data_IF_833828574194
#
_entry.id   IF_833828574194
#
_cell.length_a   1.000
_cell.length_b   1.000
_cell.length_c   1.000
_cell.angle_alpha   90.00
_cell.angle_beta   90.00
_cell.angle_gamma   90.00
#
_symmetry.space_group_name_H-M   'P 1'
#
loop_
_entity.id
_entity.type
_entity.pdbx_description
1 polymer ?
#
# COMPACT_ATOMS: atom_id res chain seq x y z
N UNK A 1 -4.60 -23.82 4.24
CA UNK A 1 -2.80 -23.21 3.49
C UNK A 1 -2.20 -22.83 4.77
N UNK A 2 -1.01 -23.59 5.04
CA UNK A 2 0.56 -23.10 5.91
C UNK A 2 0.63 -21.48 5.54
N UNK A 3 1.03 -20.97 6.84
CA UNK A 3 1.77 -19.26 6.34
C UNK A 3 2.91 -19.48 5.85
N UNK A 4 3.49 -20.51 5.93
CA UNK A 4 5.00 -20.95 4.82
C UNK A 4 4.36 -20.47 3.29
N UNK A 5 3.01 -21.39 2.72
CA UNK A 5 2.27 -21.60 1.71
C UNK A 5 2.52 -20.50 1.24
N UNK A 6 1.70 -19.20 1.87
CA UNK A 6 0.81 -18.07 1.44
C UNK A 6 1.99 -17.22 1.08
N UNK A 7 3.46 -17.22 2.25
CA UNK A 7 4.49 -16.40 1.78
C UNK A 7 5.26 -16.73 0.52
N UNK A 8 5.33 -17.94 0.61
CA UNK A 8 6.41 -18.58 -0.83
C UNK A 8 5.77 -17.97 -2.30
N UNK A 9 4.41 -17.87 -2.32
CA UNK A 9 3.56 -17.89 -3.36
C UNK A 9 3.47 -16.35 -3.54
N UNK A 10 3.36 -15.53 -2.42
CA UNK A 10 3.59 -13.98 -3.06
C UNK A 10 5.01 -13.23 -3.33
N UNK A 11 6.05 -14.34 -2.74
CA UNK A 11 7.20 -14.20 -3.04
C UNK A 11 7.41 -14.79 -4.63
N UNK A 12 7.16 -15.76 -4.78
CA UNK A 12 7.27 -16.68 -6.11
C UNK A 12 6.68 -15.40 -7.49
N UNK A 13 5.50 -14.91 -6.98
CA UNK A 13 4.46 -13.65 -7.94
C UNK A 13 5.35 -12.47 -8.21
N UNK A 14 6.47 -12.07 -6.94
CA UNK A 14 7.29 -11.11 -6.53
C UNK A 14 8.33 -10.82 -8.09
N UNK A 15 8.62 -11.97 -7.90
CA UNK A 15 9.69 -12.79 -8.58
C UNK A 15 9.34 -13.11 -10.04
N UNK A 16 8.39 -13.61 -10.40
CA UNK A 16 7.82 -13.40 -11.89
C UNK A 16 7.52 -12.26 -12.76
N UNK A 17 7.18 -11.29 -12.08
CA UNK A 17 6.98 -10.10 -12.28
C UNK A 17 8.47 -9.54 -12.74
N UNK A 18 9.45 -9.80 -12.22
CA UNK A 18 10.51 -9.15 -12.13
C UNK A 18 11.48 -10.01 -13.66
N UNK A 19 11.17 -11.24 -13.69
CA UNK A 19 11.79 -11.34 -15.18
C UNK A 19 11.35 -11.40 -15.80
N UNK A 20 9.94 -11.08 -16.22
CA UNK A 20 9.14 -11.23 -17.64
C UNK A 20 9.02 -10.36 -18.72
N UNK A 21 9.65 -8.90 -17.90
CA UNK A 21 9.09 -7.81 -18.73
C UNK A 21 10.55 -7.41 -18.88
N UNK A 22 11.22 -6.69 -20.15
CA UNK A 22 12.19 -5.68 -19.98
C UNK A 22 11.48 -4.24 -19.54
N UNK A 23 12.58 -4.29 -18.27
CA UNK A 23 12.08 -3.41 -17.41
C UNK A 23 13.88 -2.39 -17.76
N UNK A 24 12.56 -1.07 -18.37
CA UNK A 24 13.57 0.29 -18.94
C UNK A 24 14.10 1.34 -17.47
N UNK A 25 13.03 0.93 -16.81
CA UNK A 25 13.83 2.34 -15.35
C UNK A 25 13.35 1.64 -13.95
N UNK A 26 13.60 1.26 -13.19
CA UNK A 26 13.60 1.28 -11.58
C UNK A 26 13.03 2.22 -10.61
N UNK A 27 12.52 2.56 -10.15
CA UNK A 27 12.32 3.74 -8.73
C UNK A 27 11.93 2.30 -7.15
N UNK A 28 12.66 3.28 -6.66
CA UNK A 28 12.46 2.46 -5.33
C UNK A 28 11.95 4.06 -4.14
N UNK A 29 11.05 3.75 -3.69
CA UNK A 29 10.78 4.70 -2.29
C UNK A 29 10.52 4.41 -1.25
N UNK A 30 11.35 4.94 -0.20
CA UNK A 30 10.94 5.03 0.81
C UNK A 30 10.18 5.94 1.82
N UNK A 31 8.76 5.48 2.32
CA UNK A 31 8.00 6.50 2.95
C UNK A 31 6.99 6.50 3.93
N UNK A 32 6.83 7.18 4.57
CA UNK A 32 5.77 7.53 5.43
C UNK A 32 4.74 8.68 5.48
N UNK A 33 3.56 8.73 6.17
CA UNK A 33 2.40 8.81 6.02
C UNK A 33 1.10 8.22 7.42
N UNK A 34 0.45 8.94 6.85
CA UNK A 34 -1.05 8.20 7.61
C UNK A 34 -1.83 7.33 6.63
N UNK A 35 -2.62 6.43 7.09
CA UNK A 35 -3.78 6.10 6.76
C UNK A 35 -5.46 5.90 7.60
N UNK A 36 -6.47 6.82 7.02
CA UNK A 36 -7.57 7.05 7.49
C UNK A 36 -8.44 5.83 7.03
N UNK A 37 -8.98 5.21 8.17
CA UNK A 37 -9.97 3.66 7.54
C UNK A 37 -11.48 4.99 7.75
N UNK A 38 -12.41 4.44 7.32
CA UNK A 38 -13.55 4.52 7.01
C UNK A 38 -14.54 3.81 8.50
N UNK A 39 -15.83 4.68 8.32
CA UNK A 39 -16.89 4.05 9.77
C UNK A 39 -17.08 2.53 9.50
N UNK A 40 -17.20 1.61 10.11
CA UNK A 40 -17.11 0.42 10.38
C UNK A 40 -18.57 0.02 11.02
N UNK A 41 -19.55 -0.27 10.36
CA UNK A 41 -20.75 -0.93 10.55
C UNK A 41 -20.76 -2.26 10.90
N UNK A 42 -20.83 -2.70 12.37
CA UNK A 42 -21.25 -3.97 13.03
C UNK A 42 -22.64 -4.29 13.35
N UNK A 43 -23.75 -5.20 13.53
CA UNK A 43 -24.61 -5.36 13.70
C UNK A 43 -25.73 -3.93 13.57
N UNK A 44 -25.48 -2.73 12.49
CA UNK A 44 -26.35 -1.62 12.56
C UNK A 44 -25.89 -0.07 13.68
N UNK A 45 -24.70 -0.57 14.14
CA UNK A 45 -23.79 0.44 15.04
C UNK A 45 -22.75 0.89 13.94
N UNK A 46 -22.38 2.09 13.89
CA UNK A 46 -20.98 2.37 13.32
C UNK A 46 -20.12 2.88 14.26
N UNK A 47 -19.12 2.13 13.78
CA UNK A 47 -17.90 2.91 15.07
C UNK A 47 -16.77 3.25 14.07
N UNK A 48 -16.44 4.42 14.56
CA UNK A 48 -15.21 5.01 13.86
C UNK A 48 -13.82 4.40 14.15
N UNK A 49 -13.12 4.01 13.25
CA UNK A 49 -11.69 3.28 13.46
C UNK A 49 -10.82 4.93 13.65
N UNK A 50 -9.82 4.42 14.43
CA UNK A 50 -8.46 5.69 14.00
C UNK A 50 -7.51 5.81 13.27
N UNK A 51 -7.21 7.14 12.87
CA UNK A 51 -6.02 7.07 11.89
C UNK A 51 -4.81 6.60 12.22
N UNK A 52 -3.75 6.09 11.58
CA UNK A 52 -2.56 5.16 12.12
C UNK A 52 -1.90 5.68 11.07
N UNK A 53 -0.30 6.37 11.82
CA UNK A 53 0.56 6.21 11.38
C UNK A 53 0.90 4.62 10.48
N UNK A 54 1.51 5.38 8.86
CA UNK A 54 2.22 4.19 7.50
C UNK A 54 3.26 4.18 7.64
N UNK A 55 4.39 3.48 7.33
CA UNK A 55 5.38 3.69 6.41
C UNK A 55 5.92 2.30 5.59
N UNK A 56 6.91 2.66 4.73
CA UNK A 56 6.92 1.27 4.14
C UNK A 56 7.88 1.77 3.13
N UNK A 57 8.01 0.76 2.18
CA UNK A 57 8.60 0.62 0.75
C UNK A 57 7.63 0.48 -0.46
N UNK A 58 8.01 1.05 -1.50
CA UNK A 58 7.33 1.05 -2.81
C UNK A 58 8.67 0.92 -4.04
N UNK A 59 8.27 -0.04 -4.62
CA UNK A 59 9.13 -0.71 -6.05
C UNK A 59 8.35 -0.51 -7.32
N UNK A 60 8.77 0.34 -7.85
CA UNK A 60 8.22 0.83 -9.12
C UNK A 60 9.38 0.10 -10.34
N UNK A 61 8.68 -0.70 -11.05
CA UNK A 61 9.02 -0.69 -12.67
C UNK A 61 8.24 -0.44 -14.11
N UNK A 62 9.06 -0.02 -14.62
CA UNK A 62 8.56 1.32 -15.59
C UNK A 62 9.02 -0.19 -16.62
N UNK A 63 7.80 -0.78 -17.76
CA UNK A 63 7.99 -1.40 -19.03
C UNK A 63 8.35 -0.19 -20.04
N UNK A 64 7.83 0.68 -19.99
CA UNK A 64 7.86 1.97 -20.98
C UNK A 64 7.71 3.27 -20.48
N UNK A 65 7.83 4.26 -20.55
CA UNK A 65 8.12 5.41 -19.99
C UNK A 65 6.42 5.96 -19.72
N UNK A 66 5.16 5.72 -19.93
CA UNK A 66 4.56 5.82 -19.45
C UNK A 66 3.59 4.79 -18.74
N UNK A 67 4.12 3.56 -18.60
CA UNK A 67 3.21 2.05 -17.84
C UNK A 67 4.24 1.33 -17.38
N UNK A 68 3.98 0.87 -16.04
CA UNK A 68 5.03 0.07 -15.76
C UNK A 68 3.76 -0.71 -14.35
N UNK A 69 4.52 -1.42 -13.27
CA UNK A 69 4.07 -1.97 -12.27
C UNK A 69 4.87 -1.53 -11.03
N UNK A 70 3.59 -1.73 -9.82
CA UNK A 70 4.49 -0.99 -8.73
C UNK A 70 4.16 -1.80 -7.07
N UNK A 71 5.08 -2.63 -6.86
CA UNK A 71 4.85 -3.27 -5.47
C UNK A 71 5.30 -2.40 -4.51
N UNK A 72 3.92 -2.53 -3.44
CA UNK A 72 4.03 -1.82 -2.28
C UNK A 72 3.89 -2.83 -0.94
N UNK A 73 5.23 -2.79 0.07
CA UNK A 73 5.17 -2.98 0.90
C UNK A 73 5.13 -1.98 2.62
N UNK A 74 3.81 -2.09 3.18
CA UNK A 74 3.90 -1.62 4.20
C UNK A 74 3.34 -1.87 5.73
N UNK A 75 3.85 -0.66 6.85
CA UNK A 75 3.47 -0.91 8.14
C UNK A 75 2.75 -0.13 8.80
N UNK A 76 2.18 -0.50 9.96
CA UNK A 76 1.52 0.11 10.57
C UNK A 76 1.55 -0.50 12.28
N UNK A 77 1.70 0.66 13.16
CA UNK A 77 1.77 0.35 14.45
C UNK A 77 0.49 0.25 15.37
N UNK A 78 -0.40 0.99 14.91
CA UNK A 78 -1.83 1.22 15.23
C UNK A 78 -3.03 0.93 14.01
N UNK A 79 -2.57 -0.33 13.23
CA UNK A 79 -3.53 -0.51 12.15
C UNK A 79 -5.20 -1.07 12.55
N UNK A 80 -6.18 0.00 12.12
CA UNK A 80 -7.30 -0.46 11.88
C UNK A 80 -7.84 -0.47 13.72
N UNK A 81 -7.25 0.06 14.92
CA UNK A 81 -7.33 0.31 16.07
C UNK A 81 -8.70 0.61 16.46
N UNK A 82 -9.50 -0.08 17.13
CA UNK A 82 -11.06 0.22 17.50
C UNK A 82 -10.93 0.56 18.73
N UNK A 83 -10.68 2.02 19.28
CA UNK A 83 -10.46 2.32 20.75
C UNK A 83 -11.91 2.27 21.21
N UNK A 84 -12.83 2.01 21.09
CA UNK A 84 -14.02 1.42 21.40
C UNK A 84 -14.26 0.53 22.20
N UNK A 85 -12.98 -0.76 21.80
CA UNK A 85 -13.04 -1.65 22.43
C UNK A 85 -11.69 -2.44 23.10
N UNK A 86 -12.23 -2.14 24.59
CA UNK A 86 -11.29 -2.15 25.44
C UNK A 86 -10.56 -3.57 26.02
N UNK A 87 -10.91 -4.75 24.89
CA UNK A 87 -10.74 -5.92 25.03
C UNK A 87 -9.25 -5.96 23.82
N UNK A 88 -9.04 -5.01 23.06
CA UNK A 88 -8.33 -5.23 22.08
C UNK A 88 -6.76 -3.94 22.41
N UNK A 89 -5.59 -4.57 23.21
CA UNK A 89 -4.74 -3.79 23.52
C UNK A 89 -3.31 -3.64 22.68
N UNK A 90 -3.49 -4.07 21.37
CA UNK A 90 -2.75 -3.73 20.26
C UNK A 90 -3.27 -4.66 18.88
N UNK A 91 -3.24 -3.36 17.59
CA UNK A 91 -3.26 -3.55 16.58
C UNK A 91 -2.25 -3.33 15.80
N UNK A 92 -1.43 -4.35 14.95
CA UNK A 92 -0.34 -3.89 13.98
C UNK A 92 -0.98 -4.37 12.60
N UNK A 93 -0.64 -3.76 11.63
CA UNK A 93 -0.86 -3.98 10.08
C UNK A 93 0.33 -4.20 9.17
N UNK A 94 0.13 -5.19 8.25
CA UNK A 94 1.39 -5.42 7.17
C UNK A 94 0.21 -5.31 6.06
N UNK A 95 0.78 -4.62 5.03
CA UNK A 95 -0.14 -4.19 3.59
C UNK A 95 0.61 -4.32 2.41
N UNK A 96 0.47 -5.26 1.63
CA UNK A 96 1.08 -5.36 0.77
C UNK A 96 0.36 -5.56 -0.97
N UNK A 97 0.52 -4.78 -1.90
CA UNK A 97 -0.06 -4.07 -3.11
C UNK A 97 0.82 -4.46 -4.12
N UNK A 98 0.11 -4.92 -5.20
CA UNK A 98 0.50 -5.03 -6.94
C UNK A 98 -0.44 -4.02 -7.57
N UNK A 99 0.30 -2.86 -8.13
CA UNK A 99 -0.56 -2.20 -8.95
C UNK A 99 -0.05 -1.57 -10.44
N UNK A 100 -0.89 -1.58 -11.40
CA UNK A 100 -0.73 -1.03 -12.74
C UNK A 100 -0.63 0.26 -12.31
N UNK A 101 0.55 1.36 -12.91
CA UNK A 101 1.06 2.33 -12.76
C UNK A 101 1.18 2.95 -13.91
N UNK A 102 0.19 4.42 -14.56
CA UNK A 102 0.60 4.96 -15.36
C UNK A 102 1.23 6.39 -15.03
N UNK A 103 2.09 6.64 -15.69
CA UNK A 103 2.65 7.85 -15.32
C UNK A 103 2.64 8.81 -16.43
N UNK A 104 2.66 10.23 -15.59
CA UNK A 104 2.51 11.32 -17.01
C UNK A 104 3.45 12.31 -17.23
N UNK A 105 4.81 12.39 -17.74
CA UNK A 105 5.93 13.13 -17.71
C UNK A 105 5.56 13.89 -18.28
N UNK A 106 5.93 15.88 -17.21
CA UNK A 106 6.00 16.54 -17.35
C UNK A 106 6.73 17.51 -16.70
N UNK A 107 7.69 17.55 -17.81
CA UNK A 107 9.18 18.19 -17.49
C UNK A 107 10.07 17.75 -16.54
N UNK A 108 9.91 18.31 -15.37
CA UNK A 108 10.51 17.72 -13.90
C UNK A 108 9.67 16.89 -12.61
N UNK A 109 8.49 16.85 -13.16
CA UNK A 109 7.83 16.41 -12.37
C UNK A 109 7.19 15.30 -13.29
N UNK A 110 6.35 14.03 -12.64
CA UNK A 110 5.70 12.80 -13.15
C UNK A 110 4.23 12.50 -12.29
N UNK A 111 3.31 13.71 -12.43
CA UNK A 111 2.25 13.09 -11.97
C UNK A 111 1.69 11.81 -12.82
N UNK A 112 0.95 10.76 -11.78
CA UNK A 112 0.97 9.56 -11.85
C UNK A 112 -0.39 9.06 -11.46
N UNK A 113 -1.61 7.95 -12.51
CA UNK A 113 -2.50 7.27 -11.58
C UNK A 113 -1.60 6.09 -11.21
N UNK A 114 -2.42 5.04 -10.05
CA UNK A 114 -2.39 3.83 -9.66
C UNK A 114 -3.73 3.05 -9.55
N UNK A 115 -3.38 2.00 -9.91
CA UNK A 115 -4.87 1.11 -9.25
C UNK A 115 -4.31 -0.68 -9.32
N UNK A 116 -4.79 -1.48 -8.37
CA UNK A 116 -4.50 -2.65 -8.05
C UNK A 116 -4.77 -3.50 -7.18
N UNK A 117 -4.02 -4.75 -6.70
CA UNK A 117 -4.98 -5.63 -5.45
C UNK A 117 -3.95 -6.19 -4.45
N UNK A 118 -4.05 -6.11 -3.41
CA UNK A 118 -3.27 -6.46 -2.47
C UNK A 118 -3.97 -7.38 -1.66
N UNK A 119 -3.27 -7.71 0.09
CA UNK A 119 -3.94 -8.22 0.75
C UNK A 119 -3.11 -7.20 2.05
N UNK A 120 -4.29 -7.13 3.09
CA UNK A 120 -3.93 -6.58 4.55
C UNK A 120 -3.91 -7.38 5.29
N UNK A 121 -2.63 -7.84 5.71
CA UNK A 121 -3.04 -8.73 7.38
C UNK A 121 -2.55 -7.64 8.65
N UNK A 122 -4.06 -7.64 9.47
CA UNK A 122 -4.00 -7.03 10.85
C UNK A 122 -3.78 -8.08 11.87
N UNK A 123 -2.79 -7.89 13.14
CA UNK A 123 -2.37 -8.67 14.14
C UNK A 123 -2.23 -7.63 15.06
N UNK A 124 -2.58 -8.73 16.28
CA UNK A 124 -2.21 -8.14 17.55
C UNK A 124 -2.52 -9.08 18.80
N UNK A 125 -3.43 -8.38 19.54
CA UNK A 125 -3.83 -9.19 21.17
C UNK A 125 -5.00 -8.29 21.66
N UNK A 126 -5.68 -9.16 22.13
CA UNK A 126 -5.76 -10.69 21.49
C UNK A 126 -5.62 -11.37 20.31
N UNK A 127 -4.97 -12.03 19.63
CA UNK A 127 -5.08 -12.78 18.50
C UNK A 127 -5.23 -11.96 17.14
N UNK A 128 -5.80 -12.41 16.55
CA UNK A 128 -6.33 -12.21 14.96
C UNK A 128 -7.62 -11.18 14.60
N UNK A 129 -8.26 -10.17 15.36
CA UNK A 129 -9.03 -9.92 15.01
C UNK A 129 -9.83 -9.57 13.74
N UNK A 130 -9.15 -9.08 12.45
CA UNK A 130 -9.12 -9.35 11.62
C UNK A 130 -8.13 -9.87 10.68
N UNK A 131 -7.14 -10.74 11.08
CA UNK A 131 -6.55 -11.53 10.24
C UNK A 131 -6.41 -10.86 8.50
N UNK A 132 -6.14 -11.82 8.01
CA UNK A 132 -5.67 -11.40 6.23
C UNK A 132 -6.84 -11.12 5.35
N UNK A 133 -7.28 -9.78 4.82
CA UNK A 133 -8.41 -9.11 3.75
C UNK A 133 -7.43 -8.99 2.53
N UNK A 134 -8.37 -9.56 1.38
CA UNK A 134 -7.87 -9.03 0.45
C UNK A 134 -8.32 -7.39 -0.14
N UNK A 135 -7.91 -7.05 -0.15
CA UNK A 135 -8.02 -5.41 -0.29
C UNK A 135 -8.09 -5.03 -1.84
N UNK A 136 -8.77 -3.65 -2.87
CA UNK A 136 -8.12 -3.16 -3.55
C UNK A 136 -8.16 -2.03 -3.73
N UNK A 137 -7.22 -1.30 -4.29
CA UNK A 137 -6.90 -0.57 -4.34
C UNK A 137 -6.94 0.94 -5.43
N UNK A 138 -6.81 2.14 -5.27
CA UNK A 138 -6.44 3.14 -6.05
C UNK A 138 -6.22 4.64 -5.92
N UNK A 139 -5.30 5.18 -6.79
CA UNK A 139 -4.90 6.22 -6.13
C UNK A 139 -3.96 7.15 -7.12
N UNK A 140 -3.51 8.11 -6.86
CA UNK A 140 -2.52 8.71 -7.82
C UNK A 140 -1.54 9.70 -6.89
N UNK A 141 -0.73 10.27 -7.58
CA UNK A 141 -0.05 10.87 -6.56
C UNK A 141 1.18 12.08 -7.47
N UNK A 142 2.54 12.44 -7.37
CA UNK A 142 3.07 13.37 -7.87
C UNK A 142 4.62 12.80 -7.61
N UNK A 143 5.36 12.26 -8.52
CA UNK A 143 7.14 11.97 -8.33
C UNK A 143 7.59 13.15 -9.27
N UNK A 144 8.72 13.53 -7.81
CA UNK A 144 10.18 14.91 -8.44
C UNK A 144 11.41 13.81 -8.47
N UNK A 145 11.21 13.26 -9.45
CA UNK A 145 12.67 12.49 -9.91
C UNK A 145 14.10 13.69 -9.41
N UNK A 146 15.09 13.17 -9.53
CA UNK A 146 16.16 13.91 -9.58
C UNK A 146 16.39 15.31 -9.23
N UNK A 147 16.02 15.48 -8.15
CA UNK A 147 15.98 16.86 -7.58
C UNK A 147 17.41 16.92 -7.20
N UNK A 148 18.15 15.51 -6.41
CA UNK A 148 19.85 15.33 -6.02
C UNK A 148 19.89 14.19 -6.54
N UNK A 149 20.30 14.69 -7.38
CA UNK A 149 21.22 13.45 -8.66
C UNK A 149 20.19 12.28 -8.42
N UNK A 150 20.20 11.16 -8.10
CA UNK A 150 19.19 10.00 -8.39
C UNK A 150 18.33 10.32 -7.26
N UNK A 151 18.39 11.07 -6.16
CA UNK A 151 17.64 11.12 -5.25
C UNK A 151 16.61 12.26 -5.60
N UNK A 152 15.20 11.93 -5.43
CA UNK A 152 13.40 12.80 -5.87
C UNK A 152 12.82 12.59 -4.80
N UNK A 153 11.71 13.16 -4.69
CA UNK A 153 10.68 13.33 -3.82
C UNK A 153 9.47 12.29 -4.38
N UNK A 154 8.18 11.94 -3.29
CA UNK A 154 7.12 11.35 -4.23
C UNK A 154 6.08 11.86 -2.53
N UNK A 155 4.78 11.91 -3.60
CA UNK A 155 3.91 12.33 -2.44
C UNK A 155 2.77 11.56 -3.61
N UNK A 156 2.05 10.59 -2.45
CA UNK A 156 0.56 9.69 -2.58
C UNK A 156 -0.51 10.15 -2.04
N UNK A 157 -1.87 9.85 -2.41
CA UNK A 157 -3.19 9.75 -1.93
C UNK A 157 -3.51 8.40 -2.62
N UNK A 158 -3.93 7.82 -1.77
CA UNK A 158 -4.39 6.33 -2.25
C UNK A 158 -6.18 5.67 -1.39
N UNK A 159 -6.65 5.11 -1.72
CA UNK A 159 -8.11 4.66 -1.29
C UNK A 159 -7.65 3.46 -1.64
N UNK A 160 -8.52 2.42 -0.31
CA UNK A 160 -8.46 1.41 -0.32
C UNK A 160 -9.86 0.85 0.19
N UNK A 161 -10.46 -0.38 -0.74
CA UNK A 161 -11.54 -1.08 -0.08
C UNK A 161 -11.20 -2.13 -0.24
N UNK A 162 -10.97 -3.12 1.55
CA UNK A 162 -10.83 -4.18 1.84
C UNK A 162 -12.43 -4.92 1.84
N UNK A 163 -12.21 -5.76 1.78
CA UNK A 163 -13.80 -7.10 1.71
C UNK A 163 -13.77 -7.97 2.89
N UNK A 164 -14.28 -8.60 3.31
CA UNK A 164 -14.90 -9.25 4.41
C UNK A 164 -14.21 -9.60 5.67
N UNK A 165 -13.95 -7.81 6.21
CA UNK A 165 -14.38 -7.16 7.45
C UNK A 165 -15.32 -7.19 8.28
N UNK A 166 -15.49 -8.23 8.88
CA UNK A 166 -16.94 -8.18 9.98
C UNK A 166 -18.10 -8.04 9.12
N UNK A 167 -18.19 -9.01 8.16
CA UNK A 167 -18.63 -8.97 6.81
C UNK A 167 -19.60 -8.04 6.07
N UNK A 168 -18.48 -7.27 6.05
CA UNK A 168 -18.44 -5.45 5.45
C UNK A 168 -17.63 -5.22 4.38
N UNK A 169 -17.56 -4.47 3.22
CA UNK A 169 -16.80 -2.97 3.14
C UNK A 169 -16.06 -2.06 3.80
N UNK A 170 -14.81 -2.23 4.03
CA UNK A 170 -14.14 -1.08 4.55
C UNK A 170 -13.02 -0.29 3.51
N UNK A 171 -13.75 1.03 4.07
CA UNK A 171 -12.91 1.72 2.68
C UNK A 171 -11.97 2.73 3.76
N UNK A 172 -10.94 2.78 2.61
CA UNK A 172 -9.72 3.24 3.79
C UNK A 172 -9.05 4.39 2.93
N UNK A 173 -8.69 5.77 3.30
CA UNK A 173 -7.90 6.45 2.84
C UNK A 173 -6.20 6.72 3.59
N UNK A 174 -5.28 6.91 2.72
CA UNK A 174 -3.81 7.08 2.72
C UNK A 174 -3.10 8.23 2.23
N UNK A 175 -2.55 9.03 2.90
CA UNK A 175 -1.83 9.77 2.19
C UNK A 175 -0.06 9.67 2.67
N UNK A 176 0.56 9.50 2.06
CA UNK A 176 2.08 9.47 2.28
C UNK A 176 3.06 10.16 1.49
N UNK A 177 4.22 10.72 1.82
CA UNK A 177 5.59 11.55 1.42
C UNK A 177 6.69 10.94 1.75
N UNK A 178 7.61 10.37 0.57
CA UNK A 178 8.84 9.77 1.00
C UNK A 178 10.03 10.25 -0.11
N UNK A 179 10.99 9.80 0.29
CA UNK A 179 12.39 9.70 -0.28
C UNK A 179 12.18 8.74 -1.82
N UNK A 180 12.17 9.36 -3.17
CA UNK A 180 12.45 8.67 -4.07
C UNK A 180 13.90 8.34 -4.67
N UNK A 181 14.27 7.03 -5.00
CA UNK A 181 15.44 6.99 -5.64
C UNK A 181 15.27 6.07 -7.47
N UNK A 182 15.34 6.69 -8.01
CA UNK A 182 15.16 6.52 -9.71
C UNK A 182 16.91 5.88 -10.11
N UNK A 183 16.53 4.50 -10.36
CA UNK A 183 17.32 3.94 -11.30
C UNK A 183 17.72 3.83 -12.85
N UNK A 184 16.88 4.72 -13.79
CA UNK A 184 16.68 4.95 -15.28
C UNK A 184 17.22 5.74 -15.49
N UNK A 185 17.52 5.72 -17.11
CA UNK A 185 18.62 6.61 -17.28
C UNK A 185 17.88 7.98 -17.96
#
# INVERSE_FOLDING_TARGET
MSRASAFRIIFAFVLVGLFAAGVEAADFTAYVGGVKPGKLSVNGVSTALDSSPIFGFRLGLNFVPMLGMEHTLAFSSDYLFPRSFPAITSAKGFVYNSNLIVNIPAGRTVPYATAGVGLIHQYGSPGEPVGTKFAFNYGGGMKFPKLWGPLGLRFDVRGYTATGIFSNRLNMFEVTGGLLINFGR
#
